data_IF_525906641056
#
_entry.id   IF_525906641056
#
_cell.length_a   1.000
_cell.length_b   1.000
_cell.length_c   1.000
_cell.angle_alpha   90.00
_cell.angle_beta   90.00
_cell.angle_gamma   90.00
#
_symmetry.space_group_name_H-M   'P 1'
#
loop_
_entity.id
_entity.type
_entity.pdbx_description
1 polymer ?
#
# COMPACT_ATOMS: atom_id res chain seq x y z
N UNK A 1 16.21 -11.72 -17.18
CA UNK A 1 15.54 -12.45 -16.54
C UNK A 1 14.64 -11.19 -15.54
N UNK A 2 13.10 -11.26 -15.36
CA UNK A 2 12.79 -10.30 -14.55
C UNK A 2 12.54 -10.57 -13.00
N UNK A 3 13.06 -9.59 -12.67
CA UNK A 3 12.77 -9.55 -10.86
C UNK A 3 11.38 -9.86 -10.42
N UNK A 4 11.76 -10.76 -9.32
CA UNK A 4 10.25 -11.22 -8.73
C UNK A 4 9.69 -10.03 -7.69
N UNK A 5 8.72 -9.64 -7.51
CA UNK A 5 8.08 -8.71 -6.40
C UNK A 5 8.67 -9.13 -5.42
N UNK A 6 8.68 -8.41 -4.56
CA UNK A 6 9.02 -8.53 -3.26
C UNK A 6 7.67 -8.36 -2.43
N UNK A 7 7.22 -8.94 -1.73
CA UNK A 7 5.89 -8.79 -0.78
C UNK A 7 6.48 -9.23 0.58
N UNK A 8 6.13 -7.73 1.04
CA UNK A 8 5.94 -8.04 2.92
C UNK A 8 4.82 -7.64 3.58
N UNK A 9 4.28 -8.59 3.97
CA UNK A 9 2.80 -8.57 5.24
C UNK A 9 3.31 -7.72 6.34
N UNK A 10 2.43 -6.75 6.59
CA UNK A 10 2.85 -6.23 8.29
C UNK A 10 1.23 -6.57 8.28
N UNK A 11 1.32 -6.92 9.50
CA UNK A 11 0.19 -7.66 10.46
C UNK A 11 -0.12 -7.21 11.58
N UNK A 12 -1.12 -7.09 12.61
CA UNK A 12 -1.37 -7.02 14.05
C UNK A 12 -1.85 -5.28 13.90
N UNK A 13 -1.85 -4.98 12.88
CA UNK A 13 -1.83 -3.20 12.79
C UNK A 13 -3.02 -2.45 13.45
N UNK A 14 -3.36 -1.72 14.30
CA UNK A 14 -4.28 -1.20 15.38
C UNK A 14 -5.24 -0.26 14.28
N UNK A 15 -4.37 0.57 13.40
CA UNK A 15 -5.02 1.66 13.07
C UNK A 15 -4.28 1.24 11.37
N UNK A 16 -4.98 1.02 10.44
CA UNK A 16 -4.59 0.64 9.07
C UNK A 16 -4.47 1.61 8.34
N UNK A 17 -4.80 2.48 8.01
CA UNK A 17 -4.76 3.84 7.50
C UNK A 17 -3.46 5.00 7.76
N UNK A 18 -3.32 4.63 9.37
CA UNK A 18 -2.22 5.65 9.88
C UNK A 18 -1.13 5.00 9.80
N UNK A 19 -1.25 3.74 9.67
CA UNK A 19 -0.13 3.00 9.38
C UNK A 19 0.45 3.30 8.32
N UNK A 20 0.02 2.63 7.17
CA UNK A 20 0.04 2.91 6.00
C UNK A 20 0.93 4.15 5.27
N UNK A 21 -0.02 5.46 6.23
CA UNK A 21 0.60 6.63 5.80
C UNK A 21 2.12 6.97 5.76
N UNK A 22 2.66 5.98 7.43
CA UNK A 22 3.78 6.32 8.23
C UNK A 22 4.67 5.35 7.38
N UNK A 23 3.78 4.47 6.97
CA UNK A 23 5.31 3.83 5.47
C UNK A 23 5.24 4.15 4.67
N UNK A 24 4.30 4.79 3.65
CA UNK A 24 4.45 5.55 2.46
C UNK A 24 5.63 6.66 2.45
N UNK A 25 5.13 7.41 3.70
CA UNK A 25 6.09 8.62 4.17
C UNK A 25 7.36 8.27 4.23
N UNK A 26 7.83 7.07 5.04
CA UNK A 26 9.19 6.49 4.98
C UNK A 26 9.56 5.98 3.74
N UNK A 27 9.09 5.60 3.04
CA UNK A 27 9.59 5.00 1.52
C UNK A 27 9.46 6.40 0.92
N UNK A 28 8.87 7.10 1.13
CA UNK A 28 9.39 8.43 0.33
C UNK A 28 10.54 9.16 0.52
N UNK A 29 10.69 9.04 2.10
CA UNK A 29 11.46 9.72 2.52
C UNK A 29 13.16 8.90 2.12
N UNK A 30 13.36 7.65 1.31
CA UNK A 30 13.57 6.74 1.08
C UNK A 30 14.37 7.04 -0.68
N UNK A 31 13.35 7.70 -0.68
CA UNK A 31 13.61 8.08 -2.37
C UNK A 31 12.82 7.10 -3.19
N UNK A 32 11.79 6.60 -3.14
CA UNK A 32 10.71 5.71 -3.68
C UNK A 32 10.00 6.41 -4.29
N UNK A 33 9.09 6.02 -4.86
CA UNK A 33 7.93 6.41 -5.35
C UNK A 33 6.74 5.14 -5.09
N UNK A 34 5.47 5.68 -4.62
CA UNK A 34 4.44 4.72 -3.96
C UNK A 34 2.93 4.99 -4.67
N UNK A 35 2.41 3.71 -4.55
CA UNK A 35 1.05 4.17 -5.25
C UNK A 35 0.15 3.17 -3.63
N UNK A 36 -0.61 3.92 -3.37
CA UNK A 36 -1.33 3.35 -2.25
C UNK A 36 -2.88 2.86 -2.71
N UNK A 37 -2.85 1.61 -2.43
CA UNK A 37 -4.18 1.01 -3.53
C UNK A 37 -5.55 0.77 -2.34
N UNK A 38 -6.70 1.47 -2.30
CA UNK A 38 -7.89 1.40 -1.46
C UNK A 38 -8.74 0.81 -2.22
N UNK A 39 -9.54 -0.17 -1.32
CA UNK A 39 -10.70 -1.01 -1.78
C UNK A 39 -11.41 -0.50 -2.10
N UNK A 40 -12.09 0.98 -1.96
CA UNK A 40 -13.17 1.60 -2.35
C UNK A 40 -12.78 3.03 -2.39
N UNK A 41 -13.89 3.89 -2.64
CA UNK A 41 -13.92 5.40 -2.81
C UNK A 41 -13.75 6.07 -1.44
N UNK A 42 -14.49 5.37 -0.49
CA UNK A 42 -14.87 5.85 0.94
C UNK A 42 -13.19 5.72 1.64
N UNK A 43 -12.87 4.63 0.96
CA UNK A 43 -11.17 4.27 2.46
C UNK A 43 -10.13 4.89 1.31
N UNK A 44 -10.40 5.28 -0.28
CA UNK A 44 -9.61 6.38 -0.69
C UNK A 44 -9.44 7.91 0.02
N UNK A 45 -11.02 8.07 0.11
CA UNK A 45 -11.29 9.32 0.42
C UNK A 45 -10.51 9.54 2.11
N UNK A 46 -10.83 8.26 2.95
CA UNK A 46 -10.16 8.30 4.29
C UNK A 46 -8.77 8.54 4.25
N UNK A 47 -7.99 7.48 3.34
CA UNK A 47 -6.38 7.53 3.02
C UNK A 47 -6.17 9.40 2.75
N UNK A 48 -6.29 9.83 2.14
CA UNK A 48 -6.26 10.71 1.95
C UNK A 48 -6.32 11.93 2.34
N UNK A 49 -7.08 11.86 3.53
CA UNK A 49 -7.64 12.96 4.29
C UNK A 49 -6.70 12.28 5.65
N UNK A 50 -6.28 10.97 5.86
CA UNK A 50 -5.28 11.09 7.01
C UNK A 50 -3.49 11.23 6.19
N UNK A 51 -3.59 11.42 4.87
CA UNK A 51 -1.81 11.90 4.46
C UNK A 51 -1.68 13.34 4.73
N UNK A 52 -3.20 13.79 4.84
CA UNK A 52 -3.08 15.66 5.11
C UNK A 52 -2.88 15.57 6.70
N UNK A 53 -3.11 15.02 7.75
CA UNK A 53 -3.53 15.68 9.04
C UNK A 53 -2.67 14.52 9.64
N UNK A 54 -1.82 13.52 9.55
CA UNK A 54 -0.95 12.30 10.18
C UNK A 54 0.60 13.20 10.30
N UNK A 55 0.56 14.25 9.72
CA UNK A 55 1.93 15.14 9.72
C UNK A 55 2.15 16.37 9.59
N UNK A 56 1.17 17.16 10.38
CA UNK A 56 1.09 18.68 9.99
C UNK A 56 2.26 19.39 9.96
N UNK A 57 3.60 19.11 10.46
CA UNK A 57 4.44 20.01 10.47
C UNK A 57 5.15 19.21 9.08
N UNK A 58 5.06 18.13 8.50
CA UNK A 58 5.84 17.41 7.50
C UNK A 58 4.67 17.54 6.37
N UNK A 59 4.97 18.51 5.37
CA UNK A 59 4.03 17.88 3.74
C UNK A 59 5.15 16.45 3.31
N UNK A 60 3.85 15.89 2.82
CA UNK A 60 4.15 14.72 2.36
C UNK A 60 3.16 14.41 0.73
N UNK A 61 4.22 14.88 -0.08
CA UNK A 61 3.38 15.07 -1.58
C UNK A 61 2.32 13.93 -2.11
N UNK A 62 1.16 14.59 -2.15
CA UNK A 62 0.18 13.06 -2.52
C UNK A 62 -0.63 13.44 -3.50
N UNK A 63 -1.31 12.76 -4.51
CA UNK A 63 -2.62 13.25 -5.17
C UNK A 63 -3.12 11.74 -5.22
N UNK A 64 -4.55 12.00 -6.08
CA UNK A 64 -5.08 10.54 -6.37
C UNK A 64 -4.85 10.53 -7.82
N UNK A 65 -4.86 9.30 -8.05
CA UNK A 65 -4.71 8.94 -9.71
C UNK A 65 -5.67 9.46 -10.36
N UNK A 66 -4.72 10.20 -11.89
CA UNK A 66 -5.94 10.94 -12.64
C UNK A 66 -5.70 11.93 -12.58
N UNK A 67 -5.10 12.84 -11.19
CA UNK A 67 -4.57 14.10 -11.06
C UNK A 67 -3.54 14.24 -12.04
N UNK A 68 -3.40 14.98 -13.24
CA UNK A 68 -2.19 15.95 -14.12
C UNK A 68 -1.31 15.55 -13.32
N UNK A 69 -1.22 15.78 -12.22
CA UNK A 69 0.46 15.69 -11.98
C UNK A 69 0.85 14.23 -11.00
N UNK A 70 -0.04 13.61 -11.52
CA UNK A 70 -0.02 12.21 -10.53
C UNK A 70 1.75 11.62 -11.00
N UNK A 71 2.01 11.81 -12.68
CA UNK A 71 3.60 11.46 -12.70
C UNK A 71 4.84 12.26 -12.06
N UNK A 72 4.26 13.49 -11.61
CA UNK A 72 5.46 13.81 -10.71
C UNK A 72 5.35 14.00 -9.50
N UNK A 73 4.34 13.38 -8.73
CA UNK A 73 4.05 13.48 -7.41
C UNK A 73 4.11 11.87 -7.08
N UNK A 74 5.73 11.69 -5.77
CA UNK A 74 5.82 10.73 -5.59
C UNK A 74 5.03 9.36 -4.75
N UNK A 75 3.90 10.07 -4.05
CA UNK A 75 2.61 9.35 -3.83
C UNK A 75 1.54 9.28 -4.21
N UNK A 76 0.91 8.66 -4.73
CA UNK A 76 -0.36 8.46 -5.73
C UNK A 76 -1.08 7.36 -5.11
N UNK A 77 -2.25 8.21 -4.65
CA UNK A 77 -3.52 7.07 -4.32
C UNK A 77 -4.61 6.80 -5.36
N UNK A 78 -4.72 5.63 -5.36
CA UNK A 78 -5.93 5.26 -6.08
C UNK A 78 -7.41 3.78 -5.06
N UNK A 79 -8.21 4.03 -5.83
CA UNK A 79 -8.85 2.83 -5.64
C UNK A 79 -9.04 1.46 -6.92
N UNK A 80 -8.71 2.24 -7.93
CA UNK A 80 -8.77 1.21 -9.27
C UNK A 80 -7.46 0.59 -9.36
N UNK A 81 -7.13 -0.69 -10.00
CA UNK A 81 -5.94 -1.14 -11.04
C UNK A 81 -6.19 -0.98 -12.09
N UNK A 82 -7.59 -0.34 -12.67
CA UNK A 82 -7.79 -0.23 -13.84
C UNK A 82 -7.17 0.86 -14.74
N UNK A 83 -7.07 2.17 -14.23
CA UNK A 83 -6.33 3.01 -14.25
C UNK A 83 -4.93 2.77 -14.46
N UNK A 84 -3.59 3.50 -15.51
CA UNK A 84 -2.55 3.82 -15.46
C UNK A 84 -1.77 4.13 -14.40
N UNK A 85 -1.23 3.49 -13.86
CA UNK A 85 -0.23 4.39 -12.62
C UNK A 85 0.98 4.37 -13.08
N UNK A 86 1.63 5.86 -12.70
CA UNK A 86 2.93 6.43 -12.90
C UNK A 86 4.16 5.69 -12.55
N UNK A 87 3.96 5.04 -11.19
CA UNK A 87 4.85 4.30 -10.54
C UNK A 87 4.57 3.01 -10.46
N UNK A 88 6.11 2.43 -9.90
CA UNK A 88 6.26 1.23 -10.49
C UNK A 88 7.36 0.96 -9.31
N UNK A 89 7.27 1.56 -8.18
CA UNK A 89 8.56 0.87 -7.41
C UNK A 89 8.29 0.31 -5.77
N UNK A 90 7.20 1.07 -5.15
CA UNK A 90 6.33 0.36 -4.14
C UNK A 90 4.63 0.41 -4.36
N UNK A 91 3.73 -0.43 -4.20
CA UNK A 91 2.33 -0.77 -4.11
C UNK A 91 2.44 -1.22 -2.46
N UNK A 92 1.45 -0.07 -1.84
CA UNK A 92 0.80 -0.35 -0.77
C UNK A 92 -0.68 -0.48 -0.58
N UNK A 93 -0.80 -1.86 -0.29
CA UNK A 93 -2.29 -2.33 -0.49
C UNK A 93 -2.79 -2.16 1.19
N UNK A 94 -3.96 -1.33 0.62
CA UNK A 94 -4.93 -1.09 2.29
C UNK A 94 -6.55 -1.99 2.18
N UNK A 95 -6.36 -2.51 0.54
CA UNK A 95 -7.63 -2.71 0.31
C UNK A 95 -7.66 -4.47 0.81
N UNK A 96 -8.83 -5.48 1.01
CA UNK A 96 -8.73 -7.10 1.09
C UNK A 96 -8.78 -7.75 0.46
N UNK A 97 -8.33 -7.34 -0.51
CA UNK A 97 -8.09 -7.87 -2.42
C UNK A 97 -6.60 -7.72 -2.51
N UNK A 98 -6.09 -9.02 -3.46
CA UNK A 98 -4.85 -9.32 -3.52
C UNK A 98 -4.90 -8.48 -4.86
N UNK A 99 -3.63 -7.46 -5.13
CA UNK A 99 -3.68 -7.04 -6.19
C UNK A 99 -3.43 -7.55 -7.46
N UNK A 100 -4.54 -7.26 -8.73
CA UNK A 100 -3.98 -7.85 -9.83
C UNK A 100 -2.80 -7.68 -10.41
N UNK A 101 -2.01 -6.60 -10.24
CA UNK A 101 -1.00 -5.72 -11.08
C UNK A 101 0.38 -5.56 -9.95
N UNK A 102 0.23 -6.57 -9.06
CA UNK A 102 1.30 -6.72 -8.18
C UNK A 102 2.66 -6.97 -9.30
N UNK A 103 2.37 -7.74 -9.74
CA UNK A 103 4.15 -8.00 -10.77
C UNK A 103 4.74 -6.71 -11.39
N UNK A 104 3.90 -5.42 -11.55
CA UNK A 104 4.28 -4.34 -12.35
C UNK A 104 5.02 -3.61 -11.19
N UNK A 105 4.92 -4.18 -9.99
CA UNK A 105 6.12 -3.30 -8.53
C UNK A 105 7.17 -3.93 -8.30
N UNK A 106 8.22 -3.11 -7.76
CA UNK A 106 9.26 -3.98 -7.09
C UNK A 106 9.31 -4.27 -5.71
N UNK A 107 8.50 -3.82 -5.30
CA UNK A 107 8.00 -4.43 -3.92
C UNK A 107 6.13 -3.96 -3.56
N UNK A 108 5.55 -4.64 -3.00
CA UNK A 108 4.54 -4.65 -2.42
C UNK A 108 4.49 -4.56 -0.78
N UNK A 109 3.83 -3.90 -0.71
CA UNK A 109 3.56 -3.94 1.61
C UNK A 109 1.86 -4.08 1.26
N UNK A 110 1.61 -5.30 2.19
CA UNK A 110 0.47 -5.61 2.54
C UNK A 110 0.24 -5.13 4.20
N UNK A 111 -0.50 -4.92 4.07
CA UNK A 111 -1.48 -4.10 5.30
C UNK A 111 -2.39 -5.07 6.12
N UNK A 112 -2.42 -5.33 7.11
CA UNK A 112 -3.59 -6.10 7.83
C UNK A 112 -3.73 -5.79 9.13
N UNK A 113 -4.93 -5.40 9.14
CA UNK A 113 -5.41 -5.37 10.86
C UNK A 113 -5.50 -6.01 11.78
N UNK A 114 -5.39 -5.25 12.70
CA UNK A 114 -6.69 -6.20 13.94
C UNK A 114 -7.50 -6.94 13.92
N UNK A 115 -8.68 -6.02 13.27
CA UNK A 115 -9.93 -6.26 12.81
C UNK A 115 -10.05 -7.86 11.94
N UNK A 116 -10.78 -8.55 12.22
CA UNK A 116 -10.83 -10.13 12.49
C UNK A 116 -10.98 -9.91 10.98
N UNK A 117 -12.50 -9.57 10.55
CA UNK A 117 -12.15 -9.92 9.01
C UNK A 117 -11.24 -9.45 8.20
N UNK A 118 -10.71 -8.05 8.62
CA UNK A 118 -9.57 -7.65 7.59
C UNK A 118 -8.12 -8.73 7.75
N UNK A 119 -8.21 -9.48 9.31
CA UNK A 119 -6.84 -10.38 9.43
C UNK A 119 -7.32 -11.29 8.59
N UNK A 120 -8.69 -12.15 8.76
CA UNK A 120 -8.77 -13.09 7.52
C UNK A 120 -8.74 -12.85 6.20
N UNK A 121 -8.56 -11.86 5.44
CA UNK A 121 -8.64 -11.55 4.23
C UNK A 121 -7.08 -11.13 4.09
N UNK A 122 -5.99 -11.05 5.27
CA UNK A 122 -4.83 -10.91 4.96
C UNK A 122 -4.96 -12.29 4.77
N UNK A 123 -5.18 -13.23 5.75
CA UNK A 123 -4.74 -14.95 5.31
C UNK A 123 -4.87 -15.35 4.29
N UNK A 124 -5.94 -15.37 3.24
CA UNK A 124 -6.31 -15.51 1.91
C UNK A 124 -5.27 -14.60 1.22
N UNK A 125 -4.57 -13.42 0.91
CA UNK A 125 -4.03 -12.68 0.15
C UNK A 125 -2.49 -13.61 0.46
N UNK A 126 -2.40 -13.98 1.68
CA UNK A 126 -1.06 -14.18 2.09
C UNK A 126 -0.84 -15.81 1.16
N UNK A 127 -1.99 -16.47 1.06
CA UNK A 127 -1.97 -18.01 0.63
C UNK A 127 -1.73 -17.93 -1.18
N UNK A 128 -2.84 -16.56 -1.47
CA UNK A 128 -2.73 -16.08 -2.47
C UNK A 128 -1.41 -15.75 -3.19
N UNK A 129 -0.69 -15.17 -2.86
CA UNK A 129 0.85 -15.11 -3.42
C UNK A 129 2.00 -16.32 -2.83
N UNK A 130 1.68 -17.30 -2.18
CA UNK A 130 2.38 -18.32 -2.30
C UNK A 130 2.05 -19.48 -3.39
N UNK A 131 0.95 -19.42 -3.56
CA UNK A 131 0.05 -20.33 -4.38
C UNK A 131 0.84 -19.96 -6.10
N UNK A 132 1.27 -18.25 -5.94
CA UNK A 132 2.02 -18.03 -7.18
C UNK A 132 3.69 -17.94 -7.24
N UNK A 133 4.04 -18.65 -6.64
CA UNK A 133 5.48 -19.41 -5.92
C UNK A 133 6.27 -18.13 -5.35
N UNK A 134 5.70 -17.06 -4.91
CA UNK A 134 6.31 -15.99 -4.16
C UNK A 134 6.67 -16.49 -2.57
N UNK A 135 7.09 -15.62 -2.13
CA UNK A 135 7.46 -16.12 -0.72
C UNK A 135 7.57 -14.50 -0.23
N UNK A 136 6.19 -14.46 0.66
CA UNK A 136 6.04 -13.08 1.61
C UNK A 136 6.62 -13.47 2.67
N UNK A 137 7.38 -12.20 2.85
CA UNK A 137 7.93 -11.69 4.28
C UNK A 137 6.56 -11.65 5.28
N UNK A 138 7.15 -11.40 6.69
CA UNK A 138 6.08 -11.61 7.82
C UNK A 138 6.31 -10.85 8.71
N UNK A 139 5.83 -9.61 9.12
CA UNK A 139 6.42 -8.48 10.25
C UNK A 139 5.21 -8.28 11.07
N UNK A 140 5.43 -8.62 12.38
CA UNK A 140 4.37 -7.95 13.11
C UNK A 140 4.29 -7.04 13.81
N UNK A 141 3.38 -5.84 13.76
CA UNK A 141 3.36 -4.42 13.80
C UNK A 141 3.44 -4.44 15.59
N UNK A 142 3.85 -3.73 16.32
CA UNK A 142 3.65 -3.70 17.83
C UNK A 142 4.54 -4.30 18.27
N UNK A 143 5.23 -5.40 17.83
CA UNK A 143 5.85 -5.87 18.53
C UNK A 143 7.78 -5.78 19.04
N UNK A 144 8.02 -5.66 19.79
CA UNK A 144 9.78 -4.62 19.90
C UNK A 144 10.55 -5.85 20.11
#
# INVERSE_FOLDING_TARGET
>A
MADMTRVDFHTNVPDKLAYACRLARKAYMAGNKIVVLAGNSAQLDAMNAAMWTLSPTDFVPHVLAGDPLAAQTPIVLTDSEEVELPHHDILVNVSQLPPENYAQFQRVFEIVSTDEQDAQAGRQRFLHYRKLNLQPTHFVAGKS
#
